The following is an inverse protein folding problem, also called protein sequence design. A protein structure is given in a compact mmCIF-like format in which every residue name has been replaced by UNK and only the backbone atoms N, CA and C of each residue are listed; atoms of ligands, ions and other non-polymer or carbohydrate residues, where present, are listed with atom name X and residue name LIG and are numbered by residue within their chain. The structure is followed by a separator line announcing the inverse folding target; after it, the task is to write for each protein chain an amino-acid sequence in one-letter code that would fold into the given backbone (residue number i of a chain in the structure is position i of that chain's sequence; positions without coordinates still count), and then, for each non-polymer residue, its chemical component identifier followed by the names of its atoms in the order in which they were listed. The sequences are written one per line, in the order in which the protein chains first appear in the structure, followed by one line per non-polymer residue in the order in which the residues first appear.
data_IF_902247651427
#
_entry.id   IF_902247651427
#
_cell.length_a   1.000
_cell.length_b   1.000
_cell.length_c   1.000
_cell.angle_alpha   90.00
_cell.angle_beta   90.00
_cell.angle_gamma   90.00
#
_symmetry.space_group_name_H-M   'P 1'
#
loop_
_entity.id
_entity.type
_entity.pdbx_description
1 polymer ?
#
# COMPACT_ATOMS: atom_id res chain seq x y z
N UNK A 1 11.25 14.39 22.56
CA UNK A 1 11.06 13.80 21.22
C UNK A 1 10.02 14.47 20.48
N UNK A 2 10.86 15.60 19.48
CA UNK A 2 10.56 16.36 18.59
C UNK A 2 10.31 15.90 17.39
N UNK A 3 8.64 15.35 17.25
CA UNK A 3 7.60 15.03 16.26
C UNK A 3 8.24 15.42 14.63
N UNK A 4 8.23 14.68 13.70
CA UNK A 4 9.41 15.39 12.51
C UNK A 4 8.78 16.92 11.71
N UNK A 5 9.94 17.52 12.76
CA UNK A 5 9.48 19.32 11.88
C UNK A 5 10.86 18.79 10.48
N UNK A 6 11.03 18.03 10.27
CA UNK A 6 11.38 18.19 8.78
C UNK A 6 10.85 18.49 8.01
N UNK A 7 10.80 18.65 6.40
CA UNK A 7 9.83 19.09 5.57
C UNK A 7 9.25 17.46 5.06
N UNK A 8 8.38 17.63 4.87
CA UNK A 8 7.57 16.18 4.47
C UNK A 8 8.44 15.72 2.88
N UNK A 9 8.31 16.80 2.35
CA UNK A 9 8.85 16.70 0.70
C UNK A 9 10.06 17.24 0.84
N UNK A 10 11.51 16.82 0.18
CA UNK A 10 12.36 17.32 0.03
C UNK A 10 13.92 17.88 0.73
N UNK A 11 13.41 17.27 2.03
CA UNK A 11 14.34 17.26 3.18
C UNK A 11 15.64 16.29 3.31
N UNK A 12 15.78 15.60 2.47
CA UNK A 12 17.35 14.72 2.17
C UNK A 12 17.23 14.63 0.44
N UNK A 13 19.00 15.24 0.16
CA UNK A 13 19.48 15.40 -0.67
C UNK A 13 19.64 13.97 -1.39
N UNK A 14 20.18 12.58 -0.30
CA UNK A 14 20.64 11.73 -0.44
C UNK A 14 19.24 10.36 -1.64
N UNK A 15 19.64 9.89 -2.16
CA UNK A 15 18.30 9.44 -3.07
C UNK A 15 17.77 8.14 -2.79
N UNK A 16 18.62 7.77 -1.39
CA UNK A 16 17.99 6.82 -0.29
C UNK A 16 16.75 7.36 0.35
N UNK A 17 16.55 8.62 0.29
CA UNK A 17 15.78 8.85 1.52
C UNK A 17 14.59 8.63 1.70
N UNK A 18 13.93 8.09 0.33
CA UNK A 18 11.97 8.44 -0.14
C UNK A 18 12.18 6.54 -0.57
N UNK A 19 12.63 5.52 -0.28
CA UNK A 19 12.26 4.06 -0.68
C UNK A 19 10.86 3.91 -0.39
N UNK A 20 10.13 4.40 0.94
CA UNK A 20 8.83 4.30 0.96
C UNK A 20 8.33 5.51 0.67
N UNK A 21 7.21 5.68 -0.20
CA UNK A 21 6.39 6.10 -0.80
C UNK A 21 5.02 6.36 -0.26
N UNK A 22 5.07 7.43 1.25
CA UNK A 22 3.75 8.12 1.68
C UNK A 22 3.12 9.01 1.46
N UNK A 23 1.79 8.98 1.42
CA UNK A 23 0.62 9.89 1.46
C UNK A 23 -0.14 9.77 2.64
N UNK A 24 -0.73 11.49 3.12
CA UNK A 24 -1.89 11.31 4.10
C UNK A 24 -3.20 12.02 3.52
N UNK A 25 -4.53 12.01 3.79
CA UNK A 25 -5.47 12.45 3.01
C UNK A 25 -5.64 13.65 3.72
N UNK A 26 -6.27 14.92 3.44
CA UNK A 26 -6.66 16.07 4.28
C UNK A 26 -8.05 16.72 3.53
N UNK A 27 -8.77 17.68 4.23
CA UNK A 27 -9.73 18.54 3.29
C UNK A 27 -9.36 19.80 3.23
N UNK A 28 -9.85 20.45 2.41
CA UNK A 28 -10.05 21.89 2.34
C UNK A 28 -11.01 22.03 3.80
N UNK A 29 -10.57 23.57 3.99
CA UNK A 29 -11.22 23.95 5.47
C UNK A 29 -12.73 24.52 4.92
N UNK A 30 -13.26 24.86 3.75
CA UNK A 30 -14.67 24.57 3.27
C UNK A 30 -15.19 23.50 3.53
N UNK A 31 -14.36 22.16 3.47
CA UNK A 31 -14.54 21.02 3.02
C UNK A 31 -15.26 20.49 1.39
N UNK A 32 -14.87 21.78 0.65
CA UNK A 32 -15.26 21.08 -0.95
C UNK A 32 -13.96 20.61 -1.70
N UNK A 33 -13.00 20.35 -0.98
CA UNK A 33 -11.82 19.77 -1.97
C UNK A 33 -11.13 18.93 -1.17
N UNK A 34 -10.77 17.61 -1.94
CA UNK A 34 -10.05 16.27 -1.30
C UNK A 34 -8.56 16.54 -1.57
N UNK A 35 -7.51 16.70 -0.53
CA UNK A 35 -6.35 17.18 -0.67
C UNK A 35 -4.97 16.06 -0.14
N UNK A 36 -3.92 15.65 -0.99
CA UNK A 36 -3.28 14.72 -0.98
C UNK A 36 -1.80 15.37 -0.36
N UNK A 37 -0.71 15.12 0.89
CA UNK A 37 0.21 15.43 1.62
C UNK A 37 1.04 13.96 1.04
N UNK A 38 2.08 14.13 0.45
CA UNK A 38 3.16 12.90 0.27
C UNK A 38 4.61 13.52 0.36
N UNK A 39 5.40 12.33 0.71
CA UNK A 39 6.81 12.99 0.79
C UNK A 39 7.26 12.03 -0.71
N UNK A 40 6.61 12.47 -1.71
CA UNK A 40 7.26 11.95 -3.35
C UNK A 40 6.65 13.12 -4.48
N UNK A 41 6.55 13.46 -5.02
CA UNK A 41 6.07 14.18 -6.40
C UNK A 41 5.83 12.58 -7.40
N UNK A 42 4.67 13.84 -8.25
CA UNK A 42 3.86 12.51 -9.55
C UNK A 42 3.65 13.72 -10.32
N UNK A 43 3.16 13.31 -11.73
CA UNK A 43 2.27 14.24 -12.38
C UNK A 43 1.14 14.23 -11.97
N UNK A 44 0.73 15.88 -12.07
CA UNK A 44 -1.12 16.27 -12.06
C UNK A 44 -1.68 16.76 -13.15
N UNK A 45 -2.77 16.08 -13.37
CA UNK A 45 -3.14 16.89 -14.20
C UNK A 45 -4.78 17.33 -13.54
N UNK A 46 -5.54 18.35 -14.84
CA UNK A 46 -6.41 18.99 -14.80
C UNK A 46 -7.59 18.35 -14.56
N UNK A 47 -8.05 16.98 -14.59
CA UNK A 47 -9.34 16.53 -14.36
C UNK A 47 -8.96 15.89 -12.89
N UNK A 48 -7.94 15.81 -12.30
CA UNK A 48 -7.71 15.11 -11.10
C UNK A 48 -8.86 15.63 -9.97
N UNK A 49 -9.18 14.41 -8.99
CA UNK A 49 -10.67 15.03 -8.29
C UNK A 49 -9.73 15.58 -6.72
N UNK A 50 -8.63 14.82 -6.32
CA UNK A 50 -7.98 15.98 -5.54
C UNK A 50 -6.88 16.85 -5.73
N UNK A 51 -6.57 17.49 -4.92
CA UNK A 51 -5.71 18.48 -5.20
C UNK A 51 -4.42 17.98 -4.35
N UNK A 52 -3.74 17.73 -5.38
CA UNK A 52 -2.14 17.49 -4.68
C UNK A 52 -1.20 18.56 -4.17
N UNK A 53 -1.15 18.16 -3.32
CA UNK A 53 -0.29 19.95 -2.26
C UNK A 53 0.70 19.77 -2.50
N UNK A 54 1.14 20.59 -3.35
CA UNK A 54 2.77 20.69 -3.80
C UNK A 54 3.19 22.40 -3.94
N UNK A 55 3.68 23.09 -2.74
CA UNK A 55 4.03 24.41 -2.77
C UNK A 55 4.97 24.52 -3.85
N UNK A 56 4.87 25.66 -4.97
CA UNK A 56 6.32 25.87 -5.38
C UNK A 56 7.61 26.65 -4.59
N UNK A 57 7.11 27.57 -3.44
CA UNK A 57 8.40 27.23 -2.84
C UNK A 57 8.47 26.70 -1.41
N UNK A 58 9.65 25.63 -1.80
CA UNK A 58 9.89 25.36 -0.91
C UNK A 58 10.01 25.28 0.91
N UNK A 59 10.19 26.53 0.76
CA UNK A 59 9.90 27.57 2.24
C UNK A 59 8.55 26.77 2.21
N UNK A 60 7.17 26.68 1.91
CA UNK A 60 6.18 26.23 2.39
C UNK A 60 5.83 24.91 2.59
N UNK A 61 6.72 24.49 2.00
CA UNK A 61 6.22 22.67 2.46
C UNK A 61 5.88 22.60 4.09
N UNK A 62 4.65 21.48 3.86
CA UNK A 62 4.61 21.11 5.23
C UNK A 62 5.45 20.00 6.07
N UNK A 63 5.91 20.45 7.33
CA UNK A 63 6.50 19.20 8.31
C UNK A 63 5.91 17.76 8.19
N UNK A 64 6.23 17.28 8.39
CA UNK A 64 5.51 16.09 8.55
C UNK A 64 4.29 16.24 9.81
N UNK A 65 4.67 16.54 10.95
CA UNK A 65 3.70 17.01 12.30
C UNK A 65 2.78 17.62 11.75
N UNK A 66 2.77 18.33 10.25
CA UNK A 66 1.80 19.57 10.31
C UNK A 66 1.17 18.87 9.10
N UNK A 67 1.29 18.13 8.36
CA UNK A 67 0.73 17.05 7.37
C UNK A 67 0.18 16.28 8.64
N UNK A 68 0.47 15.39 9.40
CA UNK A 68 0.06 14.46 11.01
C UNK A 68 -1.17 15.30 11.62
N UNK A 69 -0.58 16.42 11.77
CA UNK A 69 -2.01 17.14 12.16
C UNK A 69 -3.73 17.84 11.56
N UNK A 70 -3.02 17.85 10.38
CA UNK A 70 -3.67 18.45 9.26
C UNK A 70 -4.65 17.10 8.46
N UNK A 71 -4.28 16.02 8.19
CA UNK A 71 -5.08 14.80 7.96
C UNK A 71 -5.48 14.55 9.53
N UNK A 72 -5.23 14.49 10.65
CA UNK A 72 -6.39 14.25 11.97
C UNK A 72 -7.12 15.43 12.53
N UNK A 73 -7.71 16.26 11.77
CA UNK A 73 -8.06 17.74 12.23
C UNK A 73 -9.91 17.27 12.56
N UNK A 74 -9.92 15.90 12.96
CA UNK A 74 -11.44 15.83 12.69
C UNK A 74 -12.33 17.16 13.33
N UNK A 75 -13.25 17.10 12.19
CA UNK A 75 -14.66 18.02 12.81
C UNK A 75 -15.25 17.43 13.57
N UNK A 76 -15.52 18.88 14.41
CA UNK A 76 -15.93 19.15 15.66
C UNK A 76 -14.77 18.38 17.01
N UNK A 77 -14.35 17.15 16.88
CA UNK A 77 -13.54 17.30 17.61
C UNK A 77 -11.61 18.02 17.85
N UNK A 78 -11.38 18.46 16.97
CA UNK A 78 -10.37 19.41 16.76
C UNK A 78 -10.68 20.46 15.77
N UNK A 79 -10.14 21.44 16.33
CA UNK A 79 -9.98 23.11 15.41
C UNK A 79 -9.56 22.42 13.96
N UNK A 80 -9.32 23.31 12.70
CA UNK A 80 -8.85 22.90 11.39
C UNK A 80 -7.44 23.23 11.64
N UNK A 81 -6.55 22.59 11.09
CA UNK A 81 -5.34 23.21 11.33
C UNK A 81 -4.97 23.87 10.45
N UNK A 82 -4.09 25.14 10.97
CA UNK A 82 -3.80 26.12 10.03
C UNK A 82 -2.19 26.25 9.71
N UNK A 83 -1.89 26.02 8.08
CA UNK A 83 -0.52 26.30 8.24
C UNK A 83 -0.10 27.73 8.14
N UNK A 84 0.80 27.54 9.12
CA UNK A 84 1.10 29.63 9.32
C UNK A 84 1.98 30.16 8.45
N UNK A 85 2.32 29.24 7.91
CA UNK A 85 3.48 29.80 6.32
C UNK A 85 2.89 29.98 5.50
N UNK A 86 1.77 29.69 4.82
CA UNK A 86 0.80 29.40 3.83
C UNK A 86 -0.78 30.31 4.01
N UNK A 87 -0.74 30.49 5.61
CA UNK A 87 -2.22 30.65 5.95
C UNK A 87 -3.26 29.58 5.59
N UNK A 88 -3.32 28.65 4.48
CA UNK A 88 -4.22 27.66 4.51
C UNK A 88 -4.52 26.69 5.45
N UNK A 89 -5.80 26.39 5.42
CA UNK A 89 -6.36 25.54 6.58
C UNK A 89 -7.17 24.12 6.45
N UNK A 90 -6.93 23.40 7.00
CA UNK A 90 -7.40 21.80 6.13
C UNK A 90 -8.09 21.80 7.84
N UNK A 91 -8.83 20.12 7.17
CA UNK A 91 -9.83 19.25 8.48
C UNK A 91 -9.03 18.00 7.79
N UNK A 92 -9.79 16.60 8.27
CA UNK A 92 -9.52 15.94 8.26
C UNK A 92 -9.85 14.33 7.04
N UNK A 93 -8.88 14.22 6.58
CA UNK A 93 -9.11 13.62 4.97
C UNK A 93 -10.83 12.68 5.19
N UNK A 94 -11.09 12.15 6.63
CA UNK A 94 -12.10 10.80 6.38
C UNK A 94 -13.23 11.89 5.99
N UNK A 95 -13.63 13.10 5.74
CA UNK A 95 -14.85 13.81 4.99
C UNK A 95 -14.95 13.28 3.55
N UNK A 96 -13.70 12.66 2.72
CA UNK A 96 -13.49 12.03 1.80
C UNK A 96 -13.11 10.73 1.46
N UNK A 97 -11.75 10.69 2.30
CA UNK A 97 -11.34 9.58 2.36
C UNK A 97 -10.89 8.65 3.41
N UNK A 98 -11.96 8.43 4.39
CA UNK A 98 -12.10 7.87 5.57
C UNK A 98 -11.04 6.28 5.27
N UNK A 99 -11.41 5.56 4.34
CA UNK A 99 -10.79 4.53 3.96
C UNK A 99 -9.71 4.96 2.60
N UNK A 100 -8.59 5.46 2.48
CA UNK A 100 -7.88 5.82 1.07
C UNK A 100 -7.26 4.75 0.25
N UNK A 101 -7.86 4.04 -0.18
CA UNK A 101 -7.89 2.52 -0.95
C UNK A 101 -7.94 2.65 -2.35
N UNK A 102 -8.99 4.03 -2.68
CA UNK A 102 -8.88 4.37 -3.94
C UNK A 102 -7.77 5.23 -4.34
N UNK A 103 -7.51 6.44 -3.14
CA UNK A 103 -6.45 6.62 -3.02
C UNK A 103 -4.94 5.99 -3.32
N UNK A 104 -4.82 5.49 -2.57
CA UNK A 104 -3.69 4.50 -2.73
C UNK A 104 -3.39 3.77 -3.78
N UNK A 105 -4.55 2.82 -4.68
CA UNK A 105 -4.56 2.32 -5.73
C UNK A 105 -4.15 3.85 -6.74
N UNK A 106 -4.66 4.50 -6.79
CA UNK A 106 -4.41 5.97 -7.64
C UNK A 106 -2.85 6.30 -7.78
N UNK A 107 -2.82 6.33 -6.85
CA UNK A 107 -1.21 7.25 -6.32
C UNK A 107 -0.08 6.18 -6.94
N UNK A 108 -0.24 4.99 -6.28
CA UNK A 108 0.43 3.79 -7.27
C UNK A 108 0.75 4.13 -8.63
N UNK A 109 -0.50 4.37 -9.32
CA UNK A 109 0.07 3.96 -10.97
C UNK A 109 0.30 5.49 -10.93
N UNK A 110 0.10 6.52 -10.84
CA UNK A 110 0.69 7.84 -11.00
C UNK A 110 2.16 7.42 -10.68
N UNK A 111 2.79 7.18 -9.69
CA UNK A 111 4.32 6.75 -8.97
C UNK A 111 5.19 5.90 -9.97
N UNK A 112 4.29 4.60 -10.62
CA UNK A 112 4.76 3.68 -11.48
C UNK A 112 3.81 3.42 -12.95
N UNK A 113 4.07 4.61 -13.72
CA UNK A 113 3.49 4.45 -14.70
C UNK A 113 3.01 3.27 -15.63
N UNK A 114 4.35 3.00 -15.41
CA UNK A 114 5.17 1.34 -16.49
C UNK A 114 4.31 0.28 -16.06
N UNK A 115 3.92 -0.20 -14.96
CA UNK A 115 2.50 -0.98 -14.55
C UNK A 115 1.50 -0.63 -13.73
N UNK A 116 0.86 0.71 -14.13
CA UNK A 116 -0.53 1.55 -14.26
C UNK A 116 -1.48 0.66 -14.53
N UNK A 117 -1.40 -0.28 -15.43
CA UNK A 117 -2.33 -1.47 -15.96
C UNK A 117 -2.15 -2.62 -15.14
N UNK A 118 -1.80 -3.24 -14.39
CA UNK A 118 -1.16 -4.20 -13.63
C UNK A 118 -1.23 -4.52 -12.18
N UNK A 119 -1.89 -5.11 -11.71
CA UNK A 119 -2.44 -5.30 -10.31
C UNK A 119 -1.08 -5.00 -9.58
N UNK A 120 -1.32 -4.82 -8.39
CA UNK A 120 0.28 -4.96 -7.67
C UNK A 120 0.31 -6.02 -7.19
N UNK A 121 1.36 -5.94 -6.34
CA UNK A 121 1.80 -7.48 -6.00
C UNK A 121 0.68 -7.51 -4.47
N UNK A 122 0.52 -6.09 -3.51
CA UNK A 122 -0.47 -6.64 -2.53
C UNK A 122 -0.76 -5.27 -2.35
N UNK A 123 -2.38 -5.07 -2.27
CA UNK A 123 -2.92 -4.04 -1.49
C UNK A 123 -3.28 -4.02 -0.15
N UNK A 124 -3.13 -3.93 0.81
CA UNK A 124 -3.47 -4.07 2.48
C UNK A 124 -4.15 -3.09 2.66
N UNK A 125 -5.59 -3.26 2.82
CA UNK A 125 -6.19 -2.00 3.54
C UNK A 125 -6.32 -2.73 5.18
N UNK A 126 -5.94 -1.72 5.58
CA UNK A 126 -6.29 -2.15 7.28
C UNK A 126 -7.53 -1.23 7.92
N UNK A 127 -8.70 -1.62 8.87
CA UNK A 127 -9.27 -0.80 9.52
C UNK A 127 -9.04 -0.90 10.89
N UNK A 128 -10.25 0.00 11.64
CA UNK A 128 -9.49 0.15 12.90
C UNK A 128 -10.87 -1.00 13.92
N UNK A 129 -11.21 -1.92 13.52
CA UNK A 129 -12.34 -2.58 13.63
C UNK A 129 -13.71 -2.18 13.71
N UNK A 130 -14.37 -3.66 13.82
CA UNK A 130 -15.64 -3.04 13.40
C UNK A 130 -16.59 -4.18 13.90
N UNK A 131 -18.31 -3.57 14.40
CA UNK A 131 -18.87 -4.09 14.87
C UNK A 131 -20.12 -4.23 14.18
N UNK A 132 -20.62 -5.65 13.84
CA UNK A 132 -21.71 -5.77 12.45
C UNK A 132 -22.79 -5.48 13.17
N UNK A 133 -23.06 -5.72 14.03
CA UNK A 133 -24.59 -5.76 15.03
C UNK A 133 -24.52 -4.44 15.48
N UNK A 134 -23.69 -3.66 15.49
CA UNK A 134 -23.89 -1.84 15.43
C UNK A 134 -25.03 -1.50 14.73
N UNK A 135 -24.57 -1.40 13.45
CA UNK A 135 -25.69 -0.99 12.29
C UNK A 135 -27.32 -1.31 12.25
N UNK A 136 -27.42 -3.11 12.47
CA UNK A 136 -28.95 -3.37 13.03
C UNK A 136 -29.55 -2.87 14.24
N UNK A 137 -28.65 -2.77 15.54
CA UNK A 137 -29.23 -2.32 16.86
C UNK A 137 -29.20 -0.48 16.47
N UNK A 138 -28.46 -0.01 15.86
CA UNK A 138 -28.71 1.44 15.46
C UNK A 138 -30.30 1.90 14.95
N UNK A 139 -30.21 1.00 13.62
CA UNK A 139 -31.49 0.97 12.86
C UNK A 139 -32.64 0.57 13.38
N UNK A 140 -32.70 -0.10 14.48
CA UNK A 140 -33.90 -0.60 15.66
C UNK A 140 -33.96 0.56 16.43
N UNK A 141 -33.17 1.32 17.42
CA UNK A 141 -33.46 2.33 18.03
C UNK A 141 -33.71 3.47 17.15
N UNK A 142 -33.52 3.91 15.45
CA UNK A 142 -34.01 4.46 14.85
C UNK A 142 -35.27 4.54 14.51
N UNK A 143 -35.99 3.35 14.55
CA UNK A 143 -37.51 3.04 14.40
C UNK A 143 -38.07 3.71 15.49
N UNK A 144 -37.47 3.33 17.21
CA UNK A 144 -38.57 3.16 18.12
C UNK A 144 -38.32 4.89 18.68
N UNK A 145 -37.28 5.78 18.50
CA UNK A 145 -36.97 6.89 18.94
C UNK A 145 -37.37 7.90 17.94
N UNK A 146 -38.83 7.69 16.92
CA UNK A 146 -40.02 8.40 16.33
C UNK A 146 -40.49 8.76 17.57
N UNK A 147 -40.93 10.36 17.18
CA UNK A 147 -41.83 10.70 18.96
C UNK A 147 -43.12 10.41 18.01
N UNK A 148 -43.88 9.97 19.48
CA UNK A 148 -44.83 10.03 19.08
C UNK A 148 -45.63 11.76 19.19
N UNK A 149 -46.72 11.66 18.23
CA UNK A 149 -47.07 12.97 17.98
C UNK A 149 -47.85 13.38 19.66
N UNK A 150 -47.28 14.03 20.51
CA UNK A 150 -48.38 13.65 21.81
C UNK A 150 -48.24 15.46 21.99
N UNK A 151 -49.49 15.80 21.30
CA UNK A 151 -50.56 17.53 21.51
C UNK A 151 -50.75 17.48 23.16
N UNK A 152 -49.58 18.08 23.88
CA UNK A 152 -49.76 18.91 24.90
C UNK A 152 -49.40 20.56 24.25
N UNK A 153 -50.53 21.25 24.04
CA UNK A 153 -50.09 22.73 23.70
C UNK A 153 -49.44 23.75 24.85
N UNK A 154 -48.35 23.73 25.08
CA UNK A 154 -47.89 25.08 26.30
C UNK A 154 -46.24 24.50 27.13
N UNK A 155 -45.70 24.50 26.01
CA UNK A 155 -43.71 24.79 26.60
C UNK A 155 -43.02 26.18 26.12
N UNK A 156 -42.37 27.23 26.40
CA UNK A 156 -41.52 27.59 25.64
C UNK A 156 -40.63 26.78 25.08
N UNK A 157 -40.38 27.64 23.34
CA UNK A 157 -39.77 27.04 22.55
C UNK A 157 -37.82 27.46 22.96
N UNK A 158 -37.43 26.81 23.21
CA UNK A 158 -35.73 26.28 24.15
C UNK A 158 -34.62 26.63 22.97
N UNK A 159 -34.95 27.73 22.21
CA UNK A 159 -34.28 28.17 20.72
C UNK A 159 -32.65 26.83 20.95
N UNK A 160 -31.82 26.63 21.66
CA UNK A 160 -31.00 26.25 21.90
C UNK A 160 -31.53 24.60 21.90
N UNK A 161 -32.47 23.82 21.33
CA UNK A 161 -33.05 22.77 20.94
C UNK A 161 -32.44 22.67 19.48
N UNK A 162 -33.16 23.90 19.07
CA UNK A 162 -32.94 23.58 17.26
C UNK A 162 -31.35 23.26 16.51
N UNK A 163 -30.21 24.08 17.44
CA UNK A 163 -29.34 23.86 17.50
C UNK A 163 -28.34 22.68 17.76
N UNK A 164 -28.51 21.75 18.19
CA UNK A 164 -28.15 20.92 19.08
C UNK A 164 -28.77 19.94 18.03
N UNK A 165 -29.72 19.89 17.52
CA UNK A 165 -30.39 18.92 16.53
C UNK A 165 -29.66 18.97 14.97
N UNK A 166 -29.19 20.25 14.72
CA UNK A 166 -28.53 20.21 13.33
C UNK A 166 -27.26 19.96 13.65
N UNK A 167 -26.95 20.26 14.71
CA UNK A 167 -25.15 19.54 14.95
C UNK A 167 -25.10 18.15 14.88
N UNK A 168 -26.50 17.76 15.84
CA UNK A 168 -26.42 16.04 15.85
C UNK A 168 -26.35 15.59 14.37
N UNK A 169 -27.57 16.30 13.59
CA UNK A 169 -27.90 15.31 12.26
C UNK A 169 -26.66 15.88 11.37
N UNK A 170 -25.47 17.03 11.56
CA UNK A 170 -24.38 16.99 10.96
C UNK A 170 -23.49 15.90 11.38
N UNK A 171 -23.61 15.45 12.62
CA UNK A 171 -22.29 14.46 13.34
C UNK A 171 -23.12 13.11 12.68
N UNK A 172 -23.97 12.87 12.48
CA UNK A 172 -24.32 11.67 12.09
C UNK A 172 -23.99 11.45 10.71
N UNK A 173 -24.12 12.77 9.69
CA UNK A 173 -23.72 12.54 8.11
C UNK A 173 -22.05 12.81 8.01
N UNK A 174 -21.43 13.03 8.86
CA UNK A 174 -20.36 12.75 9.31
C UNK A 174 -19.42 11.30 9.73
N UNK A 175 -20.11 10.68 10.97
CA UNK A 175 -20.08 9.20 11.02
C UNK A 175 -20.95 8.18 9.80
N UNK A 176 -21.97 8.76 8.78
CA UNK A 176 -22.02 7.94 7.81
C UNK A 176 -21.43 7.97 6.43
N UNK A 177 -20.61 8.96 6.29
CA UNK A 177 -19.67 9.43 5.33
C UNK A 177 -17.95 8.36 5.87
N UNK A 178 -17.72 8.44 7.25
CA UNK A 178 -16.96 7.54 7.79
C UNK A 178 -17.17 5.90 7.56
N UNK A 179 -17.83 5.43 6.52
CA UNK A 179 -18.18 3.94 6.30
C UNK A 179 -16.88 3.40 5.79
N UNK A 180 -16.10 2.94 6.18
CA UNK A 180 -15.10 2.64 5.65
C UNK A 180 -15.02 1.18 4.89
N UNK A 181 -16.19 0.70 5.27
CA UNK A 181 -16.47 -1.05 4.89
C UNK A 181 -17.19 -1.02 3.67
N UNK A 182 -18.07 0.11 3.27
CA UNK A 182 -19.29 0.09 2.17
C UNK A 182 -17.80 1.02 1.17
N UNK A 183 -17.04 2.20 1.47
CA UNK A 183 -16.07 2.31 0.46
C UNK A 183 -15.16 1.08 -0.02
N UNK A 184 -14.56 -0.17 1.66
CA UNK A 184 -14.16 -1.28 0.68
C UNK A 184 -14.97 -1.98 -0.17
N UNK A 185 -16.16 -2.01 -0.08
CA UNK A 185 -17.18 -2.82 -0.77
C UNK A 185 -17.02 -2.30 -2.24
N UNK A 186 -17.35 -1.09 -2.51
CA UNK A 186 -17.49 -0.64 -3.78
C UNK A 186 -16.04 -0.56 -4.29
N UNK A 187 -15.17 -0.32 -3.88
CA UNK A 187 -13.19 -0.82 -4.70
C UNK A 187 -13.48 -2.31 -4.77
N UNK A 188 -13.33 -2.69 -3.97
CA UNK A 188 -14.09 -4.47 -4.26
C UNK A 188 -14.68 -4.68 -5.76
N UNK A 189 -15.51 -4.41 -5.49
CA UNK A 189 -16.65 -4.91 -7.03
C UNK A 189 -15.86 -3.59 -8.04
N UNK A 190 -15.39 -2.55 -8.21
CA UNK A 190 -14.71 -1.98 -9.34
C UNK A 190 -13.34 -2.46 -10.02
N UNK A 191 -12.93 -3.78 -8.81
CA UNK A 191 -11.22 -4.61 -9.25
C UNK A 191 -12.03 -5.56 -9.52
N UNK A 192 -12.73 -6.41 -9.23
CA UNK A 192 -13.22 -8.01 -8.99
C UNK A 192 -13.93 -7.78 -10.55
N UNK A 193 -14.14 -7.11 -11.11
CA UNK A 193 -14.98 -7.81 -12.82
C UNK A 193 -13.62 -8.25 -13.44
N UNK A 194 -12.71 -8.88 -13.37
CA UNK A 194 -11.67 -9.78 -13.52
C UNK A 194 -11.68 -11.14 -13.04
N UNK A 195 -12.38 -12.04 -13.00
CA UNK A 195 -12.31 -13.61 -13.14
C UNK A 195 -11.10 -14.45 -13.63
N UNK A 196 -9.63 -13.72 -13.23
CA UNK A 196 -8.66 -14.49 -13.48
C UNK A 196 -8.46 -16.01 -12.96
N UNK A 197 -9.13 -16.79 -11.97
CA UNK A 197 -9.37 -17.76 -11.52
C UNK A 197 -7.99 -17.84 -10.19
N UNK A 198 -7.35 -16.28 -9.47
CA UNK A 198 -6.43 -16.14 -8.42
C UNK A 198 -6.94 -15.29 -7.74
N UNK A 199 -6.42 -15.81 -6.44
CA UNK A 199 -6.68 -14.99 -5.12
C UNK A 199 -6.41 -13.57 -5.39
N UNK A 200 -7.72 -12.99 -4.88
CA UNK A 200 -7.19 -11.69 -5.20
C UNK A 200 -6.16 -11.10 -4.59
N UNK A 201 -5.34 -9.85 -5.19
CA UNK A 201 -4.15 -9.48 -4.46
C UNK A 201 -4.72 -8.00 -3.66
N UNK A 202 -5.93 -7.62 -3.32
CA UNK A 202 -6.32 -6.89 -2.72
C UNK A 202 -7.23 -7.45 -1.32
N UNK A 203 -6.73 -7.15 -0.34
CA UNK A 203 -6.93 -7.42 0.90
C UNK A 203 -7.31 -6.47 2.23
N UNK A 204 -8.60 -6.42 2.47
CA UNK A 204 -8.71 -5.90 3.57
C UNK A 204 -8.91 -6.84 4.64
N UNK A 205 -7.84 -6.26 6.20
CA UNK A 205 -8.12 -6.46 7.60
C UNK A 205 -8.50 -5.82 8.36
N UNK A 206 -9.93 -5.90 8.26
CA UNK A 206 -11.16 -5.22 9.21
C UNK A 206 -11.91 -6.36 10.20
N UNK A 207 -11.32 -6.52 11.02
CA UNK A 207 -11.43 -7.51 12.06
C UNK A 207 -13.18 -7.54 12.81
N UNK A 208 -14.20 -8.05 13.07
CA UNK A 208 -15.30 -8.04 14.06
C UNK A 208 -14.73 -7.93 15.43
N UNK A 209 -14.80 -7.14 16.22
CA UNK A 209 -14.67 -6.88 17.46
C UNK A 209 -15.47 -7.47 18.65
N UNK A 210 -16.73 -7.70 18.41
CA UNK A 210 -18.01 -8.92 18.57
C UNK A 210 -18.12 -7.81 20.27
N UNK A 211 -17.89 -6.79 20.20
CA UNK A 211 -18.12 -5.65 21.01
C UNK A 211 -18.10 -4.16 20.14
N UNK A 212 -19.09 -2.86 20.76
CA UNK A 212 -19.06 -1.60 20.05
C UNK A 212 -17.78 -1.02 20.56
N UNK A 213 -16.95 -0.50 19.35
CA UNK A 213 -15.86 0.18 19.80
C UNK A 213 -15.73 1.19 20.53
N UNK A 214 -15.02 1.73 21.32
CA UNK A 214 -15.07 2.93 22.42
C UNK A 214 -15.19 3.90 21.29
N UNK A 215 -16.05 5.26 21.90
CA UNK A 215 -15.87 6.56 20.75
C UNK A 215 -14.25 6.76 20.67
N UNK A 216 -14.37 7.37 19.84
CA UNK A 216 -13.21 8.67 18.83
C UNK A 216 -12.40 9.04 19.75
N UNK A 217 -12.75 9.72 20.81
CA UNK A 217 -12.30 10.88 21.94
C UNK A 217 -12.05 9.87 23.02
N UNK A 218 -12.51 8.37 23.28
CA UNK A 218 -12.08 8.18 24.83
C UNK A 218 -11.27 7.50 24.84
N UNK A 219 -10.19 8.52 25.02
CA UNK A 219 -8.34 8.24 25.46
C UNK A 219 -8.27 7.41 26.75
N UNK A 220 -8.75 7.53 27.97
CA UNK A 220 -9.55 6.72 28.74
C UNK A 220 -9.60 5.24 29.08
N UNK A 221 -10.33 4.71 27.67
CA UNK A 221 -10.46 3.46 27.08
C UNK A 221 -9.56 2.57 26.49
N UNK A 222 -8.21 3.40 25.75
CA UNK A 222 -7.70 3.03 24.80
C UNK A 222 -6.58 1.72 25.45
N UNK A 223 -6.27 1.48 26.60
CA UNK A 223 -5.82 0.18 27.35
C UNK A 223 -6.84 -0.93 27.12
N UNK A 224 -7.91 -0.78 27.83
CA UNK A 224 -8.74 -1.59 27.60
C UNK A 224 -9.33 -2.07 26.37
N UNK A 225 -9.01 -1.13 25.46
CA UNK A 225 -9.21 -1.35 24.05
C UNK A 225 -8.40 -2.24 23.44
N UNK A 226 -7.43 -1.97 23.84
CA UNK A 226 -6.02 -2.82 23.38
C UNK A 226 -6.08 -3.91 23.80
N UNK A 227 -6.84 -4.19 25.20
CA UNK A 227 -6.56 -5.85 25.88
C UNK A 227 -7.52 -6.40 24.98
N UNK A 228 -8.17 -6.07 24.49
CA UNK A 228 -9.56 -6.61 23.79
C UNK A 228 -9.34 -7.17 22.06
N UNK A 229 -8.65 -5.98 21.68
CA UNK A 229 -8.20 -6.13 20.37
C UNK A 229 -7.26 -6.91 20.52
N UNK A 230 -6.26 -7.42 21.51
CA UNK A 230 -5.11 -8.31 21.37
C UNK A 230 -5.95 -9.87 21.74
N UNK A 231 -6.86 -9.88 22.78
CA UNK A 231 -7.49 -11.36 22.80
C UNK A 231 -8.34 -11.64 21.67
N UNK A 232 -8.87 -10.44 20.95
CA UNK A 232 -9.51 -11.07 19.22
C UNK A 232 -8.15 -11.68 18.43
N UNK A 233 -7.73 -10.95 18.56
CA UNK A 233 -6.37 -11.47 17.52
C UNK A 233 -6.09 -12.89 17.81
N UNK A 234 -5.90 -13.48 18.75
CA UNK A 234 -6.17 -14.78 19.83
C UNK A 234 -7.26 -15.85 19.07
N UNK A 235 -8.28 -15.21 18.63
CA UNK A 235 -9.19 -15.87 18.33
C UNK A 235 -8.78 -16.85 16.70
N UNK A 236 -9.35 -18.01 16.07
CA UNK A 236 -8.72 -19.05 15.26
C UNK A 236 -9.26 -17.94 14.14
N UNK A 237 -10.22 -17.79 13.53
CA UNK A 237 -10.64 -17.02 12.71
C UNK A 237 -9.93 -15.79 12.33
N UNK A 238 -9.31 -14.91 13.32
CA UNK A 238 -8.59 -14.09 13.11
C UNK A 238 -7.17 -14.29 13.22
N UNK A 239 -6.60 -14.88 13.62
CA UNK A 239 -5.11 -15.32 13.39
C UNK A 239 -5.19 -16.24 12.09
N UNK A 240 -5.69 -17.16 11.43
CA UNK A 240 -5.74 -17.38 10.27
C UNK A 240 -5.53 -16.44 8.92
N UNK A 241 -6.66 -15.25 9.24
CA UNK A 241 -6.56 -14.04 8.53
C UNK A 241 -5.34 -13.58 8.61
N UNK A 242 -4.66 -13.15 9.42
CA UNK A 242 -3.15 -12.83 10.03
C UNK A 242 -2.48 -13.31 9.43
N UNK A 243 -2.76 -14.74 9.70
CA UNK A 243 -1.34 -15.43 9.51
C UNK A 243 -1.25 -15.24 7.57
N UNK A 244 -2.14 -15.70 7.00
CA UNK A 244 -2.59 -15.22 5.55
C UNK A 244 -1.84 -14.50 5.22
N UNK A 245 -2.55 -12.92 5.80
CA UNK A 245 -1.40 -11.72 5.24
C UNK A 245 -0.23 -11.75 5.34
N UNK A 246 0.18 -11.97 6.56
CA UNK A 246 1.46 -12.01 7.25
C UNK A 246 2.72 -12.90 6.52
N UNK A 247 1.97 -14.50 5.55
CA UNK A 247 2.85 -15.42 5.03
C UNK A 247 2.97 -14.75 3.55
N UNK A 248 1.15 -13.89 2.83
CA UNK A 248 1.34 -13.11 2.16
C UNK A 248 2.36 -12.25 1.66
N UNK A 249 2.78 -11.54 3.01
CA UNK A 249 3.52 -10.16 2.86
C UNK A 249 4.98 -11.12 2.71
N UNK A 250 5.47 -11.94 3.10
CA UNK A 250 6.58 -13.32 3.32
C UNK A 250 7.05 -13.35 1.92
N UNK A 251 5.64 -13.78 1.48
CA UNK A 251 6.43 -14.38 -0.21
C UNK A 251 6.23 -13.00 -1.23
N UNK A 252 5.51 -12.11 -0.69
CA UNK A 252 6.27 -10.62 -1.83
C UNK A 252 7.46 -10.44 -1.63
N UNK A 253 8.09 -10.77 -0.48
CA UNK A 253 9.88 -10.30 -0.58
C UNK A 253 10.79 -10.98 -1.06
N UNK A 254 10.35 -12.34 -2.15
CA UNK A 254 11.04 -13.06 -2.73
C UNK A 254 9.90 -12.50 -4.40
N UNK A 255 10.65 -12.58 -5.08
CA UNK A 255 10.71 -12.67 -6.75
C UNK A 255 11.41 -13.21 -8.07
N UNK A 256 10.95 -13.33 -9.02
CA UNK A 256 12.09 -13.98 -10.14
C UNK A 256 12.07 -13.53 -11.43
N UNK A 257 13.76 -13.55 -11.15
CA UNK A 257 14.96 -12.73 -12.04
C UNK A 257 14.69 -14.00 -13.15
N UNK A 258 13.91 -13.36 -14.27
CA UNK A 258 13.96 -14.22 -15.89
C UNK A 258 15.50 -13.61 -16.27
N UNK A 259 16.38 -14.44 -16.72
CA UNK A 259 17.69 -14.72 -17.39
C UNK A 259 17.65 -14.44 -18.75
N UNK A 260 16.75 -15.37 -19.64
CA UNK A 260 16.67 -16.03 -20.60
C UNK A 260 15.92 -16.89 -21.01
N UNK A 261 14.97 -16.53 -22.09
CA UNK A 261 13.95 -17.15 -22.66
C UNK A 261 14.51 -17.76 -24.45
N UNK A 262 14.58 -18.71 -24.51
CA UNK A 262 14.75 -19.66 -25.70
C UNK A 262 13.44 -20.27 -26.15
N UNK A 263 13.22 -20.11 -27.40
CA UNK A 263 11.97 -20.59 -28.15
C UNK A 263 11.86 -22.52 -28.83
N UNK A 264 11.81 -23.04 -28.29
CA UNK A 264 11.71 -24.63 -28.85
C UNK A 264 11.10 -25.05 -29.74
N UNK A 265 11.40 -26.11 -30.58
CA UNK A 265 10.05 -26.81 -31.34
C UNK A 265 8.95 -27.19 -31.03
N UNK A 266 8.23 -26.50 -31.66
CA UNK A 266 6.50 -26.70 -30.84
C UNK A 266 5.69 -25.21 -30.47
N UNK A 267 6.37 -24.46 -30.37
CA UNK A 267 6.27 -23.33 -30.04
C UNK A 267 5.71 -22.85 -28.45
N UNK A 268 6.13 -23.60 -28.16
CA UNK A 268 6.79 -23.27 -26.08
C UNK A 268 8.57 -22.59 -25.92
N UNK A 269 8.42 -22.58 -25.03
CA UNK A 269 9.75 -21.57 -24.26
C UNK A 269 9.83 -22.12 -23.03
N UNK A 270 11.66 -22.19 -23.49
CA UNK A 270 12.54 -22.88 -22.13
C UNK A 270 12.89 -20.99 -21.89
N UNK A 271 12.27 -20.80 -20.36
CA UNK A 271 12.81 -19.82 -19.56
C UNK A 271 13.88 -20.34 -18.15
N UNK A 272 14.61 -19.48 -18.18
CA UNK A 272 15.81 -19.49 -17.03
C UNK A 272 15.85 -18.70 -16.14
N UNK A 273 16.41 -18.74 -15.05
CA UNK A 273 16.12 -17.92 -14.25
C UNK A 273 16.59 -18.31 -12.79
N UNK A 274 16.58 -16.98 -11.49
CA UNK A 274 16.75 -17.22 -10.51
C UNK A 274 15.49 -16.35 -9.26
N UNK A 275 15.33 -17.40 -8.48
CA UNK A 275 14.49 -17.33 -7.70
C UNK A 275 15.23 -16.51 -6.22
N UNK A 276 14.84 -15.16 -6.40
CA UNK A 276 15.94 -13.76 -5.43
C UNK A 276 15.09 -13.25 -4.30
N UNK A 277 14.98 -13.10 -2.97
CA UNK A 277 15.05 -11.94 -2.06
C UNK A 277 15.40 -10.54 -2.18
N UNK A 278 14.09 -9.62 -2.26
CA UNK A 278 14.37 -8.25 -1.56
C UNK A 278 15.42 -7.62 -0.30
N UNK A 279 15.36 -8.42 0.07
CA UNK A 279 16.01 -8.39 1.48
C UNK A 279 17.94 -8.57 0.97
N UNK A 280 18.99 -7.34 1.71
CA UNK A 280 20.58 -7.54 0.64
C UNK A 280 20.65 -8.47 1.89
N UNK A 281 21.65 -9.34 1.26
CA UNK A 281 22.56 -10.45 2.13
C UNK A 281 23.66 -10.20 3.00
N UNK A 282 23.34 -11.06 3.97
CA UNK A 282 23.92 -10.13 5.44
C UNK A 282 22.93 -9.76 6.44
N UNK A 283 21.65 -9.30 6.25
CA UNK A 283 21.15 -8.03 6.63
C UNK A 283 20.30 -9.36 7.85
N UNK A 284 19.64 -8.37 8.65
CA UNK A 284 19.41 -8.89 9.83
C UNK A 284 18.09 -9.30 9.65
N UNK A 285 17.17 -9.01 8.56
CA UNK A 285 15.94 -8.99 7.85
C UNK A 285 16.10 -10.00 7.10
N UNK A 286 16.97 -10.45 5.93
CA UNK A 286 17.03 -12.16 5.46
C UNK A 286 17.20 -12.76 6.69
N UNK A 287 18.10 -12.77 7.46
CA UNK A 287 18.40 -13.56 8.88
C UNK A 287 16.98 -14.01 9.43
N UNK A 288 16.06 -13.13 9.94
CA UNK A 288 14.75 -13.38 10.60
C UNK A 288 13.64 -13.70 9.47
N UNK A 289 14.15 -13.55 7.91
CA UNK A 289 13.02 -14.46 7.23
C UNK A 289 13.46 -16.58 6.97
N UNK A 290 15.22 -16.27 7.39
CA UNK A 290 15.47 -17.39 7.27
C UNK A 290 14.77 -18.37 8.63
N UNK A 291 14.58 -17.24 9.71
CA UNK A 291 14.30 -18.22 11.18
C UNK A 291 12.73 -18.21 11.27
N UNK A 292 12.03 -17.12 10.11
CA UNK A 292 10.30 -17.66 10.25
C UNK A 292 10.28 -19.22 8.80
N UNK A 293 11.05 -19.42 8.15
CA UNK A 293 11.25 -20.27 7.54
C UNK A 293 11.47 -21.86 7.95
N UNK A 294 12.44 -21.00 8.90
CA UNK A 294 13.11 -22.50 9.49
C UNK A 294 11.65 -22.75 10.47
N UNK A 295 11.14 -22.28 11.09
CA UNK A 295 9.68 -22.68 11.91
C UNK A 295 8.53 -23.62 11.37
N UNK A 296 8.46 -23.04 9.78
CA UNK A 296 7.79 -23.57 8.80
C UNK A 296 8.14 -25.28 8.60
N UNK A 297 9.44 -25.64 8.74
CA UNK A 297 10.11 -26.81 8.72
C UNK A 297 9.34 -28.03 9.54
N UNK A 298 9.02 -29.08 9.17
CA UNK A 298 8.67 -30.16 9.97
C UNK A 298 9.49 -31.33 9.18
N UNK A 299 9.46 -32.79 9.94
CA UNK A 299 10.09 -34.22 9.36
C UNK A 299 9.73 -34.40 8.12
N UNK A 300 8.56 -34.09 7.53
CA UNK A 300 7.74 -34.54 6.56
C UNK A 300 7.64 -32.99 5.52
N UNK A 301 7.78 -32.20 5.44
CA UNK A 301 7.67 -31.03 5.08
C UNK A 301 8.74 -29.71 5.29
N UNK A 302 9.45 -29.63 3.68
CA UNK A 302 10.02 -28.74 3.96
C UNK A 302 9.22 -27.26 2.90
N UNK A 303 9.45 -25.84 3.62
CA UNK A 303 9.01 -24.92 2.33
C UNK A 303 9.65 -24.91 0.58
N UNK A 304 8.96 -24.71 -0.25
CA UNK A 304 9.37 -25.32 -1.71
C UNK A 304 8.80 -24.06 -2.52
N UNK A 305 9.40 -23.43 -3.57
CA UNK A 305 8.65 -22.79 -4.50
C UNK A 305 7.99 -24.03 -5.50
N UNK A 306 6.20 -23.63 -6.01
CA UNK A 306 5.71 -23.94 -6.91
C UNK A 306 5.71 -23.30 -8.28
N UNK A 307 6.58 -23.55 -9.42
CA UNK A 307 5.94 -23.31 -10.73
C UNK A 307 5.26 -23.44 -11.15
N UNK A 308 4.34 -23.07 -11.72
CA UNK A 308 3.11 -23.44 -12.81
C UNK A 308 2.34 -22.40 -14.05
N UNK A 309 1.90 -22.98 -14.64
CA UNK A 309 1.33 -22.71 -15.72
C UNK A 309 -0.39 -22.59 -16.06
N UNK A 310 -1.49 -21.56 -16.01
CA UNK A 310 -2.47 -21.77 -16.36
C UNK A 310 -3.36 -22.70 -16.75
N UNK A 311 -3.33 -23.26 -17.97
CA UNK A 311 -2.95 -24.18 -19.17
C UNK A 311 -2.92 -25.59 -18.07
N UNK A 312 -2.42 -25.53 -17.41
CA UNK A 312 -2.39 -26.82 -16.59
C UNK A 312 -2.56 -26.99 -15.04
N UNK A 313 -3.79 -26.49 -15.13
CA UNK A 313 -4.24 -26.55 -13.30
C UNK A 313 -5.08 -27.97 -13.28
N UNK A 314 -4.65 -28.99 -14.08
CA UNK A 314 -5.14 -30.43 -13.45
C UNK A 314 -3.45 -31.10 -13.41
N UNK A 315 -3.79 -31.58 -12.08
CA UNK A 315 -2.58 -32.67 -11.62
C UNK A 315 -1.08 -32.04 -11.36
N UNK A 316 -1.21 -32.09 -10.14
CA UNK A 316 0.69 -32.15 -9.39
C UNK A 316 1.82 -31.71 -9.81
N UNK A 317 1.88 -31.42 -11.51
CA UNK A 317 2.25 -31.03 -12.94
C UNK A 317 3.37 -29.72 -12.35
N UNK A 318 3.03 -29.11 -11.42
CA UNK A 318 4.26 -28.06 -11.36
C UNK A 318 6.15 -28.32 -10.35
N UNK A 319 6.52 -27.47 -11.02
CA UNK A 319 8.17 -27.55 -11.11
C UNK A 319 8.06 -26.79 -9.18
N UNK A 320 8.99 -27.85 -8.70
CA UNK A 320 9.42 -27.48 -7.52
C UNK A 320 10.46 -27.19 -6.86
N UNK A 321 10.97 -26.49 -6.49
CA UNK A 321 11.66 -25.75 -6.01
C UNK A 321 12.21 -26.43 -4.63
N UNK A 322 12.81 -26.87 -4.14
CA UNK A 322 12.93 -26.76 -2.49
C UNK A 322 13.60 -26.13 -1.80
N UNK A 323 13.56 -25.12 -0.75
CA UNK A 323 14.43 -24.85 0.10
C UNK A 323 15.52 -25.96 1.10
N UNK A 324 16.44 -26.82 1.02
CA UNK A 324 16.90 -27.30 1.45
C UNK A 324 17.43 -26.91 2.90
N UNK A 325 17.67 -27.74 3.70
CA UNK A 325 18.46 -27.64 5.11
C UNK A 325 19.20 -26.59 5.51
N UNK A 326 20.00 -26.93 4.23
CA UNK A 326 21.83 -26.10 3.95
C UNK A 326 21.14 -24.63 3.79
N UNK A 327 20.06 -25.13 2.88
CA UNK A 327 19.81 -23.32 2.43
C UNK A 327 19.03 -22.89 3.34
N UNK A 328 18.10 -23.24 4.37
CA UNK A 328 17.11 -22.23 5.62
C UNK A 328 18.60 -22.05 6.55
N UNK A 329 19.42 -23.13 7.15
CA UNK A 329 20.59 -23.08 7.77
C UNK A 329 21.62 -21.52 7.47
N UNK A 330 21.63 -21.36 6.04
CA UNK A 330 22.15 -20.66 5.79
C UNK A 330 21.88 -19.22 5.79
N UNK A 331 20.85 -19.13 5.24
CA UNK A 331 19.56 -18.18 5.58
C UNK A 331 19.73 -17.71 6.93
N UNK A 332 19.35 -18.66 8.01
CA UNK A 332 19.19 -18.51 9.07
C UNK A 332 20.54 -17.55 9.85
N UNK A 333 21.47 -18.45 9.54
CA UNK A 333 23.20 -17.72 10.02
C UNK A 333 23.35 -16.88 9.84
N UNK A 334 23.91 -16.61 8.35
CA UNK A 334 24.63 -15.46 7.59
C UNK A 334 23.56 -14.84 6.64
N UNK A 335 22.54 -15.00 6.47
CA UNK A 335 21.52 -13.86 5.81
C UNK A 335 21.62 -14.37 4.24
N UNK A 336 21.76 -15.46 3.55
CA UNK A 336 22.54 -15.46 2.41
C UNK A 336 21.13 -16.89 1.70
N UNK A 337 20.61 -16.33 0.99
CA UNK A 337 20.02 -17.16 0.16
C UNK A 337 20.73 -17.76 -1.15
N UNK A 338 21.08 -19.00 -1.54
CA UNK A 338 21.47 -19.49 -2.51
C UNK A 338 20.57 -20.75 -3.17
N UNK A 339 19.68 -20.21 -3.98
CA UNK A 339 19.28 -21.10 -4.66
C UNK A 339 19.99 -21.46 -6.10
N UNK A 340 20.14 -22.41 -6.49
CA UNK A 340 20.41 -22.86 -8.63
C UNK A 340 19.72 -22.09 -9.35
N UNK A 341 19.85 -21.71 -10.42
CA UNK A 341 18.97 -21.08 -11.39
C UNK A 341 17.83 -22.52 -11.60
N UNK A 342 16.82 -21.78 -12.37
CA UNK A 342 15.61 -23.06 -12.25
C UNK A 342 15.16 -22.52 -14.17
N UNK A 343 15.63 -24.12 -14.60
CA UNK A 343 14.78 -23.78 -16.05
C UNK A 343 13.73 -24.64 -16.22
N UNK A 344 12.48 -23.82 -16.81
CA UNK A 344 11.51 -24.47 -16.76
C UNK A 344 10.50 -24.32 -17.91
N UNK A 345 10.11 -25.09 -19.15
CA UNK A 345 9.12 -24.81 -20.15
C UNK A 345 7.79 -23.68 -20.15
N UNK A 346 7.45 -22.87 -20.59
CA UNK A 346 5.96 -22.04 -20.67
C UNK A 346 5.62 -22.44 -22.18
N UNK A 347 4.40 -23.05 -22.11
CA UNK A 347 3.83 -24.11 -23.35
C UNK A 347 3.66 -22.54 -24.71
N UNK A 348 3.61 -21.62 -24.24
CA UNK A 348 3.45 -20.48 -25.38
C UNK A 348 4.09 -18.79 -24.92
N UNK A 349 3.91 -17.72 -25.84
CA UNK A 349 4.06 -16.74 -25.26
C UNK A 349 2.98 -15.77 -24.11
N UNK A 350 2.22 -16.47 -24.56
CA UNK A 350 1.04 -16.02 -23.87
C UNK A 350 0.22 -16.43 -22.47
N UNK A 351 0.97 -17.48 -22.53
CA UNK A 351 1.18 -18.27 -21.17
C UNK A 351 1.51 -17.48 -19.24
N UNK A 352 0.03 -17.55 -18.99
CA UNK A 352 0.09 -16.58 -17.36
C UNK A 352 0.77 -17.90 -16.77
N UNK A 353 2.18 -17.81 -15.99
CA UNK A 353 2.98 -18.08 -15.27
C UNK A 353 2.33 -17.87 -13.84
N UNK A 354 2.74 -18.46 -12.99
CA UNK A 354 2.72 -18.75 -10.89
C UNK A 354 4.12 -18.93 -10.73
N UNK A 355 4.34 -18.19 -9.56
CA UNK A 355 5.71 -18.87 -8.58
C UNK A 355 4.58 -18.41 -7.32
N UNK A 356 4.78 -19.49 -6.65
CA UNK A 356 4.47 -19.36 -4.93
C UNK A 356 5.41 -20.17 -4.18
N UNK A 357 5.37 -18.74 -3.15
CA UNK A 357 6.18 -19.61 -2.00
C UNK A 357 4.60 -20.89 -1.24
N UNK A 358 5.31 -22.15 -1.26
CA UNK A 358 4.30 -22.96 -0.65
C UNK A 358 4.83 -23.11 0.90
N UNK A 359 4.10 -23.13 1.94
CA UNK A 359 4.06 -23.19 3.79
C UNK A 359 3.17 -23.50 4.12
N UNK A 360 3.59 -24.29 5.68
CA UNK A 360 2.26 -24.77 6.13
C UNK A 360 0.95 -23.88 6.34
N UNK A 361 0.05 -24.72 6.24
CA UNK A 361 -1.10 -24.03 6.47
C UNK A 361 -1.79 -24.19 7.48
N UNK A 362 -2.46 -23.33 8.08
CA UNK A 362 -3.91 -23.70 9.31
C UNK A 362 -4.19 -24.45 9.28
N UNK A 363 -4.89 -24.83 10.96
CA UNK A 363 -5.55 -26.18 11.28
C UNK A 363 -5.93 -27.14 10.00
N UNK A 364 -5.80 -28.36 9.48
CA UNK A 364 -5.78 -29.09 9.02
C UNK A 364 -4.44 -29.51 7.78
N UNK A 365 -3.44 -29.87 7.97
CA UNK A 365 -2.65 -30.82 6.99
C UNK A 365 -2.34 -29.95 5.66
N UNK A 366 -2.92 -28.99 5.10
CA UNK A 366 -3.01 -28.75 3.78
C UNK A 366 -1.72 -27.62 3.77
N UNK A 367 -0.77 -27.69 2.70
CA UNK A 367 -0.23 -26.62 2.23
C UNK A 367 -0.79 -25.17 1.76
N UNK A 368 -0.50 -24.18 2.03
CA UNK A 368 -0.72 -22.96 1.35
C UNK A 368 0.33 -22.37 0.47
N UNK A 369 -0.07 -21.63 -0.65
CA UNK A 369 0.58 -21.20 -1.67
C UNK A 369 0.52 -20.11 -1.44
N UNK A 370 1.26 -18.80 -1.59
CA UNK A 370 1.86 -17.34 -1.09
C UNK A 370 2.49 -16.98 -3.04
N UNK A 371 1.73 -16.32 -3.61
CA UNK A 371 2.49 -15.68 -5.14
C UNK A 371 3.59 -15.07 -4.63
N UNK A 372 4.43 -15.33 -5.62
CA UNK A 372 5.88 -14.46 -5.12
C UNK A 372 5.28 -12.73 -5.75
N UNK A 373 6.09 -12.22 -5.69
CA UNK A 373 6.42 -10.66 -6.55
C UNK A 373 6.08 -10.13 -7.68
N UNK A 374 5.05 -9.74 -8.54
CA UNK A 374 5.20 -9.99 -10.20
C UNK A 374 4.47 -10.74 -10.43
N UNK A 375 3.79 -11.50 -9.88
CA UNK A 375 3.39 -13.00 -10.20
C UNK A 375 1.52 -12.52 -10.35
N UNK A 376 0.75 -13.47 -10.88
CA UNK A 376 1.07 -14.40 -12.53
C UNK A 376 1.58 -13.25 -13.28
N UNK A 377 2.34 -13.82 -14.29
CA UNK A 377 2.88 -12.74 -15.53
C UNK A 377 2.72 -13.82 -16.68
N UNK A 378 3.26 -13.35 -17.74
CA UNK A 378 3.64 -13.83 -18.89
C UNK A 378 5.12 -13.90 -19.55
N UNK A 379 5.97 -15.35 -19.04
CA UNK A 379 8.00 -14.32 -19.15
C UNK A 379 8.23 -14.13 -20.02
N UNK A 380 7.64 -15.15 -22.19
CA UNK A 380 8.60 -14.83 -23.33
C UNK A 380 8.00 -13.18 -23.43
N UNK A 381 7.02 -12.51 -23.39
CA UNK A 381 6.47 -11.79 -23.95
C UNK A 381 7.69 -9.98 -23.06
N UNK A 382 7.68 -10.43 -21.49
CA UNK A 382 8.57 -9.31 -20.98
C UNK A 382 9.62 -8.87 -21.12
N UNK A 383 10.09 -10.56 -21.58
CA UNK A 383 12.43 -10.47 -21.66
C UNK A 383 12.21 -9.24 -23.38
N UNK A 384 11.61 -9.38 -24.30
CA UNK A 384 11.30 -8.52 -25.23
C UNK A 384 10.78 -6.96 -25.00
N UNK A 385 10.29 -6.43 -24.35
CA UNK A 385 10.26 -5.36 -23.61
C UNK A 385 11.67 -4.79 -22.67
N UNK A 386 12.27 -5.38 -22.41
CA UNK A 386 13.56 -5.19 -21.43
C UNK A 386 14.87 -5.07 -22.58
N UNK A 387 14.98 -5.35 -23.66
CA UNK A 387 15.57 -5.29 -24.24
C UNK A 387 15.63 -4.17 -25.36
N UNK A 388 14.46 -4.03 -25.55
CA UNK A 388 14.05 -2.96 -26.29
C UNK A 388 14.41 -1.18 -25.44
N UNK A 389 15.10 -1.13 -24.35
CA UNK A 389 15.55 -0.12 -23.81
C UNK A 389 17.09 0.09 -24.31
N UNK A 390 17.17 1.56 -24.81
CA UNK A 390 18.72 2.04 -25.17
C UNK A 390 19.73 1.75 -24.11
N UNK A 391 20.74 1.68 -23.89
CA UNK A 391 21.90 1.26 -22.95
C UNK A 391 21.65 2.42 -22.38
N UNK A 392 21.68 2.92 -20.92
CA UNK A 392 21.95 3.99 -20.48
C UNK A 392 23.85 4.60 -20.71
N UNK A 393 23.77 5.53 -21.10
CA UNK A 393 25.13 5.76 -21.09
C UNK A 393 25.71 5.81 -20.02
N UNK A 394 27.05 5.09 -19.84
CA UNK A 394 27.77 5.40 -18.30
C UNK A 394 28.96 5.81 -19.08
N UNK A 395 28.59 7.50 -18.79
CA UNK A 395 30.44 7.97 -18.98
C UNK A 395 30.92 8.50 -17.62
N UNK A 396 32.02 7.31 -17.64
CA UNK A 396 33.38 8.01 -16.60
C UNK A 396 33.95 8.92 -17.12
N UNK A 397 34.36 9.90 -16.72
CA UNK A 397 35.00 10.70 -16.60
C UNK A 397 36.48 10.47 -16.66
N UNK A 398 37.19 10.08 -18.28
CA UNK A 398 38.90 10.11 -18.43
C UNK A 398 39.33 11.75 -18.56
N UNK A 399 40.10 12.25 -17.56
CA UNK A 399 41.05 13.12 -17.82
C UNK A 399 42.15 12.97 -18.58
N UNK A 400 41.73 13.59 -19.90
CA UNK A 400 43.06 14.59 -20.66
C UNK A 400 43.34 15.64 -21.18
N UNK A 401 43.60 16.71 -20.79
CA UNK A 401 44.40 18.00 -21.11
C UNK A 401 44.68 18.15 -22.62
N UNK A 402 44.64 18.75 -23.41
CA UNK A 402 45.14 19.28 -24.94
C UNK A 402 44.12 19.86 -25.44
N UNK A 403 44.51 21.55 -25.76
CA UNK A 403 44.99 22.00 -27.25
C UNK A 403 43.91 22.60 -27.98
N UNK A 404 44.17 23.86 -27.81
CA UNK A 404 43.20 24.83 -28.33
C UNK A 404 43.61 24.70 -30.31
N UNK A 405 42.31 25.54 -31.05
CA UNK A 405 42.01 26.36 -32.18
C UNK A 405 41.21 26.63 -32.65
N UNK A 406 40.67 27.95 -32.89
CA UNK A 406 39.73 28.52 -33.42
C UNK A 406 38.97 28.34 -34.86
N UNK A 407 37.45 28.33 -34.91
CA UNK A 407 36.85 28.56 -36.41
C UNK A 407 35.49 29.22 -36.30
N UNK A 408 35.19 30.55 -36.00
CA UNK A 408 34.11 31.41 -36.38
C UNK A 408 32.44 30.85 -36.85
N UNK A 409 31.68 31.27 -35.93
CA UNK A 409 30.69 32.43 -35.80
C UNK A 409 28.94 31.91 -37.01
N UNK A 410 27.99 32.39 -35.88
CA UNK A 410 27.12 32.75 -36.28
C UNK A 410 25.61 31.98 -36.45
N UNK A 411 24.89 31.77 -35.22
CA UNK A 411 23.60 32.84 -35.37
C UNK A 411 22.67 32.68 -34.14
N UNK A 412 22.17 33.84 -33.63
CA UNK A 412 21.41 34.57 -32.70
C UNK A 412 20.52 33.43 -32.04
N UNK A 413 20.49 33.59 -31.19
CA UNK A 413 18.74 33.48 -29.95
C UNK A 413 17.60 32.86 -30.25
N UNK A 414 17.13 32.11 -29.17
CA UNK A 414 16.10 32.23 -28.23
C UNK A 414 16.34 31.28 -27.30
N UNK A 415 16.09 31.65 -25.80
CA UNK A 415 16.20 31.21 -24.62
C UNK A 415 14.67 30.50 -24.31
N UNK A 416 15.25 29.34 -23.64
CA UNK A 416 13.78 29.19 -22.85
C UNK A 416 14.72 27.67 -22.30
N UNK A 417 14.60 28.23 -20.57
CA UNK A 417 15.48 27.22 -19.99
C UNK A 417 14.36 25.79 -19.39
N UNK A 418 14.52 24.89 -20.05
CA UNK A 418 14.20 23.69 -20.03
C UNK A 418 14.44 23.16 -18.99
N UNK A 419 14.27 23.47 -17.47
CA UNK A 419 14.11 22.44 -16.19
C UNK A 419 14.51 20.81 -16.87
N UNK A 420 15.33 20.42 -16.63
CA UNK A 420 15.52 19.13 -17.56
C UNK A 420 15.14 18.38 -15.67
N UNK A 421 13.80 18.10 -15.33
CA UNK A 421 13.99 16.60 -14.59
C UNK A 421 14.25 15.35 -14.87
N UNK A 422 15.12 14.81 -14.98
CA UNK A 422 15.07 13.47 -15.25
C UNK A 422 14.26 12.33 -14.20
N UNK A 423 13.81 12.06 -14.95
CA UNK A 423 12.39 11.30 -14.38
C UNK A 423 13.22 9.71 -14.36
N UNK A 424 14.29 9.46 -13.60
CA UNK A 424 14.43 8.14 -14.00
C UNK A 424 14.07 6.60 -13.73
N UNK A 425 13.36 6.40 -14.85
CA UNK A 425 12.51 4.86 -15.12
C UNK A 425 12.99 3.74 -14.19
N UNK A 426 12.78 3.68 -13.11
CA UNK A 426 13.13 2.54 -12.39
C UNK A 426 13.07 1.03 -13.36
N UNK A 427 13.60 0.15 -13.70
CA UNK A 427 13.56 -0.93 -14.39
C UNK A 427 12.55 -2.00 -14.17
N UNK A 428 11.44 -2.19 -15.35
CA UNK A 428 10.05 -2.39 -14.40
C UNK A 428 10.23 -4.06 -13.99
N UNK A 429 11.80 -4.73 -13.92
CA UNK A 429 12.06 -6.02 -12.91
C UNK A 429 11.20 -5.39 -11.66
N UNK A 430 11.98 -4.12 -11.39
CA UNK A 430 12.59 -3.64 -10.10
C UNK A 430 11.08 -2.63 -9.70
N UNK A 431 10.20 -2.41 -10.76
CA UNK A 431 8.94 -2.02 -9.89
C UNK A 431 8.08 -2.75 -9.63
N UNK A 432 8.18 -3.23 -8.02
CA UNK A 432 7.26 -4.09 -7.24
C UNK A 432 6.62 -3.31 -6.12
N UNK A 433 5.19 -3.31 -6.42
CA UNK A 433 4.92 -2.50 -5.13
C UNK A 433 4.08 -3.33 -4.10
N UNK A 434 4.16 -2.67 -2.82
CA UNK A 434 3.36 -3.09 -1.82
C UNK A 434 2.88 -1.72 -1.50
N UNK A 435 1.16 -1.87 -1.64
CA UNK A 435 0.72 -0.68 -0.86
C UNK A 435 -0.10 -1.12 0.14
N UNK A 436 -0.24 -0.13 1.18
CA UNK A 436 -1.14 -0.41 2.50
C UNK A 436 -1.53 1.24 2.65
N UNK A 437 -3.36 0.97 2.20
CA UNK A 437 -3.46 1.87 3.19
C UNK A 437 -4.55 1.82 4.36
N UNK A 438 -3.94 2.51 5.24
CA UNK A 438 -4.19 2.53 6.58
C UNK A 438 -5.42 3.17 6.72
N UNK A 439 -6.85 3.08 7.59
CA UNK A 439 -7.70 4.10 8.03
C UNK A 439 -7.26 4.37 9.35
N UNK A 440 -6.56 5.95 9.05
CA UNK A 440 -6.50 6.28 10.45
C UNK A 440 -7.13 6.93 11.08
N UNK A 441 -7.88 5.98 12.21
CA UNK A 441 -8.25 7.28 13.93
C UNK A 441 -7.07 7.82 14.80
N UNK A 442 -6.89 9.18 14.17
CA UNK A 442 -5.98 9.56 15.52
C UNK A 442 -6.51 9.61 16.24
N UNK A 443 -5.73 9.54 17.89
CA UNK A 443 -5.71 9.95 19.03
C UNK A 443 -4.07 10.06 19.02
N UNK A 444 -4.00 11.75 19.21
CA UNK A 444 -3.03 12.16 19.92
C UNK A 444 -3.19 12.54 21.34
N UNK A 445 -2.50 11.22 22.04
CA UNK A 445 -2.56 11.74 23.64
C UNK A 445 -1.36 12.26 24.00
N UNK A 446 -1.85 13.41 24.60
CA UNK A 446 -1.47 14.96 25.62
C UNK A 446 -0.34 15.38 25.32
N UNK A 447 -0.10 16.72 24.82
CA UNK A 447 0.90 17.20 25.25
C UNK A 447 1.10 18.68 24.56
N UNK A 448 0.84 19.86 25.02
CA UNK A 448 0.94 21.12 24.19
C UNK A 448 -0.39 21.60 23.92
N UNK A 449 -1.04 22.72 24.95
CA UNK A 449 -1.69 23.43 25.14
C UNK A 449 -0.70 24.45 26.21
N UNK A 450 0.31 25.04 26.22
CA UNK A 450 0.77 26.29 26.51
C UNK A 450 1.87 26.45 25.32
#
# INVERSE_FOLDING_TARGET
MTLGRSPLFGANDSLDAFEIKVAVTATSADGNEAMIFANYNRPQSSGDSQTFVRPENPSNELEVWEAAAATSAAPFYFKPYTHTRTGTSYIDGGLYHNNPVYVANRERKLIWPAIADKHPDMLLSIGTGKNPSAPQREALERRSSSPRDDHTPNAPTNKFGGIRRTLNALYQRFDNILDAEHTWTEFEADINNRNDGFPSPYLRLNFDLKSKPPPFDAKDKFKEFRADVRQRLMDPDVMDVVKDVACSLMASSFYFKLVKTVPLRGGSFMCTGYICCKFEEGSSDLKALGKFLSRQCTPNFMPEFVIQDTSRCTDGRGIKVKLTEKTISRLTTYGMLRIPHVDFEVPNAMALTTIALVLRGGCQDGTQKYLLSGFPRTLPLFFNFDQSRPPSLSSTPDSKDGEISDAKQAKRKFSSVISTTASQAIPPSQAQVLVTAISVCSTFSNGFCS
#
